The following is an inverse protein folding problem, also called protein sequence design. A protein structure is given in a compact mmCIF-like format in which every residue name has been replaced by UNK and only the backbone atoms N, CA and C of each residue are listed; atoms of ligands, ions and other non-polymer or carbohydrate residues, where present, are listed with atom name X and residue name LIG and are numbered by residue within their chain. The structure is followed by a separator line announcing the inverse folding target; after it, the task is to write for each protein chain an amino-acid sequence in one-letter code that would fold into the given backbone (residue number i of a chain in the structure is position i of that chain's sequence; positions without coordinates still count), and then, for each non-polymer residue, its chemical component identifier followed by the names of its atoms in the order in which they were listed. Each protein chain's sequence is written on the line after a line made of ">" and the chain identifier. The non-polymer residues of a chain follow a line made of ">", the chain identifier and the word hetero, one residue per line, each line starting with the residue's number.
data_IF_898756611690
#
_entry.id   IF_898756611690
#
_cell.length_a   1.000
_cell.length_b   1.000
_cell.length_c   1.000
_cell.angle_alpha   90.00
_cell.angle_beta   90.00
_cell.angle_gamma   90.00
#
_symmetry.space_group_name_H-M   'P 1'
#
loop_
_entity.id
_entity.type
_entity.pdbx_description
1 polymer ?
#
# COMPACT_ATOMS: atom_id res chain seq x y z
N UNK A 1 -32.65 -77.44 9.43
CA UNK A 1 -32.70 -76.15 9.44
C UNK A 1 -32.13 -75.97 11.21
N UNK A 2 -31.43 -74.67 10.95
CA UNK A 2 -30.71 -74.36 12.32
C UNK A 2 -31.00 -72.22 12.04
N UNK A 3 -30.61 -72.12 13.17
CA UNK A 3 -31.23 -70.30 12.99
C UNK A 3 -30.57 -69.62 12.63
N UNK A 4 -30.75 -68.69 12.52
CA UNK A 4 -30.47 -67.27 11.96
C UNK A 4 -30.21 -66.28 12.92
N UNK A 5 -28.97 -65.85 13.31
CA UNK A 5 -28.47 -65.46 14.89
C UNK A 5 -28.31 -63.70 14.22
N UNK A 6 -28.66 -63.04 14.48
CA UNK A 6 -29.02 -61.53 13.82
C UNK A 6 -27.11 -61.04 14.76
N UNK A 7 -26.39 -60.28 14.33
CA UNK A 7 -25.14 -59.86 15.13
C UNK A 7 -25.46 -58.22 14.70
N UNK A 8 -26.19 -57.63 15.67
CA UNK A 8 -26.09 -56.41 16.01
C UNK A 8 -24.76 -55.60 16.29
N UNK A 9 -24.38 -54.87 14.90
CA UNK A 9 -22.62 -54.10 15.24
C UNK A 9 -22.90 -53.15 15.46
N UNK A 10 -22.42 -52.56 16.39
CA UNK A 10 -22.43 -51.63 17.19
C UNK A 10 -21.73 -50.57 16.87
N UNK A 11 -22.00 -49.53 15.86
CA UNK A 11 -21.05 -48.97 15.30
C UNK A 11 -20.51 -47.53 16.25
N UNK A 12 -19.45 -47.52 16.99
CA UNK A 12 -19.09 -46.17 17.96
C UNK A 12 -19.11 -44.76 17.28
N UNK A 13 -19.46 -44.16 16.70
CA UNK A 13 -19.19 -43.00 16.36
C UNK A 13 -18.48 -41.62 17.56
N UNK A 14 -17.20 -42.38 17.50
CA UNK A 14 -16.49 -41.18 18.07
C UNK A 14 -16.40 -39.76 17.39
N UNK A 15 -17.52 -38.84 17.62
CA UNK A 15 -17.25 -37.57 17.80
C UNK A 15 -16.11 -37.03 17.75
N UNK A 16 -14.69 -37.02 17.08
CA UNK A 16 -13.73 -35.64 17.27
C UNK A 16 -14.50 -34.48 17.56
N UNK A 17 -14.54 -33.47 18.68
CA UNK A 17 -14.81 -32.41 19.07
C UNK A 17 -13.42 -32.31 18.84
N UNK A 18 -13.26 -31.53 17.22
CA UNK A 18 -11.83 -30.69 17.34
C UNK A 18 -12.27 -29.83 17.99
N UNK A 19 -11.59 -28.69 19.00
CA UNK A 19 -11.32 -27.75 20.32
C UNK A 19 -11.44 -26.92 18.53
N UNK A 20 -12.45 -26.14 18.43
CA UNK A 20 -12.51 -24.49 17.53
C UNK A 20 -11.89 -23.74 18.86
N UNK A 21 -10.35 -23.77 18.97
CA UNK A 21 -10.40 -22.42 19.33
C UNK A 21 -10.14 -21.08 18.01
N UNK A 22 -11.75 -20.78 18.88
CA UNK A 22 -12.03 -19.41 18.27
C UNK A 22 -10.92 -18.83 19.01
N UNK A 23 -10.04 -18.16 18.06
CA UNK A 23 -8.75 -17.22 18.56
C UNK A 23 -9.84 -15.77 18.47
N UNK A 24 -9.74 -15.34 19.93
CA UNK A 24 -10.99 -13.89 19.86
C UNK A 24 -9.54 -13.14 18.65
N UNK A 25 -9.81 -12.53 17.64
CA UNK A 25 -9.68 -11.62 16.86
C UNK A 25 -9.43 -10.45 17.53
N UNK A 26 -8.33 -10.35 18.80
CA UNK A 26 -7.93 -8.91 19.30
C UNK A 26 -8.21 -7.52 18.60
N UNK A 27 -8.98 -6.39 18.87
CA UNK A 27 -9.19 -5.23 18.26
C UNK A 27 -8.08 -4.83 18.41
N UNK A 28 -7.63 -5.56 16.85
CA UNK A 28 -5.99 -4.88 16.61
C UNK A 28 -6.44 -3.55 15.42
N UNK A 29 -6.40 -2.07 16.23
CA UNK A 29 -6.48 -0.95 15.52
C UNK A 29 -5.27 -0.69 14.85
N UNK A 30 -5.23 -0.02 13.63
CA UNK A 30 -4.12 0.74 13.05
C UNK A 30 -4.06 1.57 13.37
N UNK A 31 -2.85 1.89 14.34
CA UNK A 31 -2.58 3.20 15.23
C UNK A 31 -1.34 3.75 14.61
N UNK A 32 -1.44 4.65 13.65
CA UNK A 32 0.30 5.56 13.47
C UNK A 32 1.00 6.20 14.42
N UNK A 33 2.07 6.61 14.21
CA UNK A 33 2.53 7.67 15.02
C UNK A 33 1.49 9.05 15.02
N UNK A 34 1.66 9.96 15.95
CA UNK A 34 0.04 10.61 16.38
C UNK A 34 0.76 12.18 16.07
N UNK A 35 2.25 12.32 15.65
CA UNK A 35 2.47 13.22 15.13
C UNK A 35 2.36 13.60 13.83
N UNK A 36 1.60 12.42 13.01
CA UNK A 36 1.43 12.15 11.38
C UNK A 36 -0.26 13.08 11.09
N UNK A 37 -0.66 12.90 11.96
CA UNK A 37 -2.10 13.87 12.03
C UNK A 37 -2.21 15.37 12.27
N UNK A 38 -0.61 15.53 12.32
CA UNK A 38 -0.63 17.25 12.26
C UNK A 38 0.26 17.38 11.00
N UNK A 39 0.46 17.30 9.79
CA UNK A 39 0.93 16.71 8.67
C UNK A 39 -0.25 17.44 8.15
N UNK A 40 0.72 18.56 7.63
CA UNK A 40 -0.70 19.32 6.53
C UNK A 40 -0.09 18.74 4.71
N UNK A 41 1.24 19.02 4.85
CA UNK A 41 2.16 18.92 3.26
C UNK A 41 3.41 18.00 3.38
N UNK A 42 3.76 17.35 2.74
CA UNK A 42 4.61 16.66 2.64
C UNK A 42 5.39 16.66 0.95
N UNK A 43 6.73 17.15 0.59
CA UNK A 43 6.97 17.35 -0.59
C UNK A 43 8.66 16.34 -0.39
N UNK A 44 8.49 15.25 -1.43
CA UNK A 44 8.97 14.00 -1.76
C UNK A 44 10.38 14.17 -2.87
N UNK A 45 11.85 14.33 -2.35
CA UNK A 45 12.01 13.94 -4.38
C UNK A 45 13.05 12.34 -3.84
N UNK A 46 12.86 11.47 -5.09
CA UNK A 46 13.41 9.84 -4.76
C UNK A 46 14.24 10.46 -6.11
N UNK A 47 15.72 9.20 -6.06
CA UNK A 47 15.87 8.80 -7.65
C UNK A 47 15.86 7.24 -7.45
N UNK A 48 15.23 7.54 -8.55
CA UNK A 48 14.54 6.32 -8.66
C UNK A 48 14.79 5.11 -9.78
N UNK A 49 15.39 3.81 -9.50
CA UNK A 49 16.00 2.40 -10.56
C UNK A 49 14.47 1.81 -10.77
N UNK A 50 14.59 1.65 -12.10
CA UNK A 50 13.20 0.73 -12.57
C UNK A 50 14.68 -0.26 -13.82
N UNK A 51 13.59 -1.25 -14.33
CA UNK A 51 14.31 -2.32 -15.36
C UNK A 51 14.06 -1.68 -16.47
N UNK A 52 13.48 -0.32 -16.98
CA UNK A 52 13.72 0.89 -18.43
C UNK A 52 14.45 1.58 -17.89
N UNK A 53 15.31 2.12 -16.98
CA UNK A 53 15.87 3.01 -16.70
C UNK A 53 15.90 3.89 -15.61
N UNK A 54 16.72 4.57 -15.37
CA UNK A 54 16.83 5.33 -14.27
C UNK A 54 15.97 7.13 -14.35
N UNK A 55 15.22 7.12 -13.37
CA UNK A 55 14.47 8.87 -13.40
C UNK A 55 14.54 9.35 -11.89
N UNK A 56 13.95 10.76 -11.39
CA UNK A 56 13.93 11.24 -10.49
C UNK A 56 12.28 11.80 -10.30
N UNK A 57 11.66 11.34 -9.31
CA UNK A 57 10.74 11.42 -8.77
C UNK A 57 10.26 12.80 -7.63
N UNK A 58 9.40 13.85 -8.37
CA UNK A 58 9.00 14.64 -7.54
C UNK A 58 7.85 14.20 -6.97
N UNK A 59 7.07 14.43 -5.77
CA UNK A 59 5.55 14.50 -5.41
C UNK A 59 5.35 15.24 -3.82
N UNK A 60 4.34 16.62 -4.33
CA UNK A 60 3.77 17.42 -3.35
C UNK A 60 2.42 16.87 -3.16
N UNK A 61 2.62 16.36 -1.98
CA UNK A 61 0.98 16.01 -1.21
C UNK A 61 0.68 17.11 -0.38
N UNK A 62 -0.64 17.10 -0.36
CA UNK A 62 -1.28 18.15 0.80
C UNK A 62 -2.61 17.37 1.25
N UNK A 63 -2.86 17.49 2.63
CA UNK A 63 -3.77 16.94 2.83
C UNK A 63 -5.22 16.70 3.09
N UNK A 64 -5.51 17.86 1.80
CA UNK A 64 -6.38 18.06 1.45
C UNK A 64 -7.01 17.17 -0.26
N UNK A 65 -5.54 16.97 -0.76
CA UNK A 65 -5.86 15.40 -1.17
C UNK A 65 -5.14 16.59 -3.02
N UNK A 66 -4.48 17.66 -2.56
CA UNK A 66 -4.26 18.01 -3.67
C UNK A 66 -2.84 17.72 -3.97
N UNK A 67 -2.25 16.94 -5.02
CA UNK A 67 -0.94 16.33 -5.39
C UNK A 67 -0.12 17.06 -6.73
N UNK A 68 0.55 17.57 -6.62
CA UNK A 68 1.49 17.62 -7.71
C UNK A 68 2.56 16.59 -8.11
N UNK A 69 2.72 15.98 -9.04
CA UNK A 69 4.14 14.87 -9.44
C UNK A 69 4.56 15.13 -10.10
N UNK A 70 5.86 15.30 -10.11
CA UNK A 70 6.58 15.22 -11.36
C UNK A 70 7.68 13.88 -11.49
N UNK A 71 8.30 13.49 -13.21
CA UNK A 71 8.94 12.52 -12.77
C UNK A 71 9.87 13.01 -14.53
N UNK A 72 10.88 13.10 -14.06
CA UNK A 72 12.00 13.74 -15.39
C UNK A 72 12.74 12.06 -15.54
N UNK A 73 12.81 11.60 -16.73
CA UNK A 73 13.50 10.46 -17.03
C UNK A 73 15.15 10.73 -17.60
N UNK A 74 16.12 10.22 -17.08
CA UNK A 74 17.37 10.27 -16.97
C UNK A 74 17.62 10.19 -18.45
N UNK A 75 16.83 9.16 -19.53
CA UNK A 75 17.33 8.60 -20.47
C UNK A 75 16.91 9.64 -21.80
N UNK A 76 16.05 10.09 -21.69
CA UNK A 76 15.21 10.50 -22.86
C UNK A 76 15.00 12.26 -22.63
N UNK A 77 15.43 12.55 -21.28
CA UNK A 77 15.50 13.75 -20.10
C UNK A 77 14.05 14.48 -20.49
N UNK A 78 13.21 13.97 -20.70
CA UNK A 78 11.51 14.19 -20.77
C UNK A 78 10.86 14.14 -19.46
N UNK A 79 10.02 15.03 -19.08
CA UNK A 79 9.68 15.75 -18.06
C UNK A 79 7.71 15.09 -18.25
N UNK A 80 7.33 14.52 -17.08
CA UNK A 80 6.02 14.25 -16.99
C UNK A 80 5.71 14.70 -15.78
N UNK A 81 4.79 15.69 -16.47
CA UNK A 81 3.75 16.80 -14.66
C UNK A 81 2.37 15.87 -15.00
N UNK A 82 1.92 15.81 -13.50
CA UNK A 82 0.97 15.37 -13.60
C UNK A 82 -0.16 16.38 -12.25
N UNK A 83 -0.68 16.65 -12.06
CA UNK A 83 -1.67 18.06 -10.93
C UNK A 83 -3.15 16.62 -10.18
N UNK A 84 -3.19 16.48 -9.23
CA UNK A 84 -4.79 16.03 -8.82
C UNK A 84 -5.23 16.95 -7.67
N UNK A 85 -6.09 17.27 -8.29
CA UNK A 85 -6.60 18.41 -7.12
C UNK A 85 -7.51 17.96 -6.08
N UNK A 86 -7.79 18.66 -5.36
CA UNK A 86 -8.81 18.26 -3.53
C UNK A 86 -10.08 17.54 -4.27
N UNK A 87 -10.54 17.81 -5.11
CA UNK A 87 -11.81 17.05 -6.05
C UNK A 87 -11.96 15.92 -6.37
N UNK A 88 -10.41 15.45 -6.87
CA UNK A 88 -10.14 14.19 -7.38
C UNK A 88 -10.29 14.13 -8.48
N UNK A 89 -9.60 15.22 -9.49
CA UNK A 89 -9.43 15.38 -10.74
C UNK A 89 -7.87 15.69 -10.77
N UNK A 90 -7.44 14.88 -11.82
CA UNK A 90 -6.25 14.85 -12.43
C UNK A 90 -6.15 15.61 -13.77
N UNK A 91 -4.45 16.02 -14.15
CA UNK A 91 -4.48 16.48 -14.98
C UNK A 91 -3.08 16.60 -15.44
N UNK A 92 -2.41 16.26 -17.22
CA UNK A 92 -1.20 16.38 -17.61
C UNK A 92 -1.17 17.51 -17.84
N UNK A 93 -0.04 17.87 -17.28
CA UNK A 93 0.49 19.43 -17.35
C UNK A 93 1.85 19.26 -18.35
N UNK A 94 1.94 21.02 -19.24
CA UNK A 94 2.94 20.79 -20.03
C UNK A 94 4.26 21.31 -18.88
N UNK A 95 4.91 22.10 -19.28
CA UNK A 95 6.41 22.72 -18.55
C UNK A 95 6.02 23.83 -18.17
N UNK A 96 4.83 24.67 -18.31
CA UNK A 96 4.55 26.10 -18.12
C UNK A 96 3.50 25.72 -16.92
N UNK A 97 3.27 24.54 -16.78
CA UNK A 97 1.93 24.25 -16.31
C UNK A 97 0.42 24.16 -16.56
N UNK A 98 0.56 24.24 -18.19
CA UNK A 98 -0.80 24.63 -18.34
C UNK A 98 -1.57 23.27 -19.32
N UNK A 99 -2.47 22.88 -18.60
CA UNK A 99 -3.30 21.60 -19.23
C UNK A 99 -3.16 21.42 -20.31
N UNK A 100 -2.45 19.95 -20.62
CA UNK A 100 -2.35 19.39 -21.88
C UNK A 100 -3.55 18.29 -22.64
N UNK A 101 -3.85 17.91 -21.23
CA UNK A 101 -4.94 16.64 -21.07
C UNK A 101 -5.43 16.18 -19.48
N UNK A 102 -6.56 15.73 -19.63
CA UNK A 102 -7.09 15.07 -18.13
C UNK A 102 -6.57 13.64 -18.08
N UNK A 103 -6.29 13.53 -17.00
CA UNK A 103 -6.21 11.61 -16.36
C UNK A 103 -7.61 10.88 -16.09
N UNK A 104 -6.95 9.71 -16.61
CA UNK A 104 -8.51 8.93 -16.43
C UNK A 104 -8.47 8.50 -14.62
N UNK A 105 -9.21 7.77 -14.49
CA UNK A 105 -9.67 7.63 -12.76
C UNK A 105 -8.20 6.58 -12.61
N UNK A 106 -8.01 5.28 -13.38
CA UNK A 106 -6.86 4.44 -13.25
C UNK A 106 -5.90 5.35 -13.06
N UNK A 107 -5.27 6.30 -14.29
CA UNK A 107 -3.98 7.28 -14.19
C UNK A 107 -3.86 8.06 -13.05
N UNK A 108 -5.08 8.59 -12.29
CA UNK A 108 -5.27 9.18 -10.90
C UNK A 108 -4.77 8.13 -9.80
N UNK A 109 -5.15 7.01 -9.90
CA UNK A 109 -4.79 6.40 -8.62
C UNK A 109 -3.48 5.67 -9.58
N UNK A 110 -2.76 5.37 -10.35
CA UNK A 110 -1.71 5.18 -10.25
C UNK A 110 -0.66 6.35 -9.99
N UNK A 111 -0.99 7.86 -10.13
CA UNK A 111 -0.38 8.99 -9.35
C UNK A 111 -0.14 8.76 -7.85
N UNK A 112 -1.18 8.46 -7.16
CA UNK A 112 -1.42 8.54 -6.14
C UNK A 112 -0.72 7.13 -5.16
N UNK A 113 -0.65 6.59 -6.16
CA UNK A 113 0.33 5.04 -5.68
C UNK A 113 1.82 5.30 -5.23
N UNK A 114 2.23 6.58 -5.91
CA UNK A 114 3.58 7.16 -5.68
C UNK A 114 3.52 7.76 -4.72
N UNK A 115 2.88 8.85 -3.67
CA UNK A 115 2.54 9.55 -2.91
C UNK A 115 2.85 8.50 -1.28
N UNK A 116 3.76 7.75 -1.58
CA UNK A 116 4.35 7.32 -0.67
C UNK A 116 4.26 7.50 0.81
N UNK A 117 4.94 8.55 0.92
CA UNK A 117 4.94 9.35 2.56
C UNK A 117 3.72 9.67 3.11
N UNK A 118 2.50 9.76 1.79
CA UNK A 118 1.86 10.41 2.26
C UNK A 118 0.63 9.07 2.42
N UNK A 119 0.84 8.04 1.91
CA UNK A 119 0.00 6.86 2.19
C UNK A 119 0.89 6.32 3.10
N UNK A 120 1.91 6.31 4.24
CA UNK A 120 2.47 5.41 5.14
C UNK A 120 2.32 6.88 5.86
N UNK A 121 1.51 8.39 6.18
CA UNK A 121 1.11 9.30 7.64
C UNK A 121 -0.44 8.99 7.35
N UNK A 122 -1.18 9.00 6.46
CA UNK A 122 -2.61 8.58 6.31
C UNK A 122 -3.34 7.68 5.30
N UNK A 123 -3.34 6.55 5.16
CA UNK A 123 -3.51 5.37 4.69
C UNK A 123 -5.52 5.90 4.54
N UNK A 124 -5.76 6.50 5.76
CA UNK A 124 -7.17 6.71 5.58
C UNK A 124 -7.82 7.62 4.52
N UNK A 125 -6.86 8.41 4.13
CA UNK A 125 -7.03 9.39 2.85
C UNK A 125 -6.68 8.89 1.04
N UNK A 126 -6.23 7.33 1.47
CA UNK A 126 -6.28 6.58 0.03
C UNK A 126 -6.91 5.60 -0.33
N UNK A 127 -7.46 5.17 0.84
CA UNK A 127 -8.15 3.69 1.14
C UNK A 127 -9.20 3.36 1.72
N UNK A 128 -10.03 2.90 1.62
CA UNK A 128 -11.35 2.44 2.33
C UNK A 128 -11.65 1.58 3.26
N UNK A 129 -12.37 1.60 4.05
CA UNK A 129 -12.59 0.51 4.47
C UNK A 129 -11.85 -0.86 5.41
N UNK A 130 -10.68 0.20 5.88
CA UNK A 130 -9.18 -0.15 6.68
C UNK A 130 -9.89 -1.05 7.89
N UNK A 131 -9.58 -2.45 7.93
CA UNK A 131 -9.87 -3.31 8.76
C UNK A 131 -8.93 -4.22 8.98
N UNK A 132 -8.88 -4.74 10.36
CA UNK A 132 -7.90 -6.32 10.47
C UNK A 132 -8.86 -7.72 9.61
N UNK A 133 -7.87 -8.28 9.39
CA UNK A 133 -8.37 -9.17 8.93
C UNK A 133 -7.48 -10.40 9.28
N UNK A 134 -5.86 -10.49 9.40
CA UNK A 134 -5.59 -11.39 9.98
C UNK A 134 -4.17 -11.66 10.33
N UNK A 135 -3.62 -12.22 11.09
CA UNK A 135 -2.02 -12.03 10.72
C UNK A 135 -1.16 -13.48 9.42
N UNK A 136 -0.59 -12.72 9.01
CA UNK A 136 0.59 -13.52 8.11
C UNK A 136 2.14 -13.35 8.31
N UNK A 137 2.94 -14.02 8.32
CA UNK A 137 4.23 -13.84 7.76
C UNK A 137 5.01 -13.40 6.65
N UNK A 138 5.45 -12.36 6.98
CA UNK A 138 6.71 -11.90 6.29
C UNK A 138 7.79 -11.79 6.51
N UNK A 139 8.80 -12.02 5.82
CA UNK A 139 10.62 -12.76 5.86
C UNK A 139 10.59 -12.98 7.32
N UNK A 140 10.04 -13.97 7.89
CA UNK A 140 10.38 -14.51 9.39
C UNK A 140 9.99 -13.72 10.57
N UNK A 141 8.66 -13.01 10.08
CA UNK A 141 8.26 -11.91 11.28
C UNK A 141 7.01 -12.04 10.92
N UNK A 142 5.96 -12.10 11.83
CA UNK A 142 4.38 -11.87 12.01
C UNK A 142 3.93 -10.49 12.29
N UNK A 143 3.08 -10.14 11.17
CA UNK A 143 2.52 -8.85 11.06
C UNK A 143 1.37 -8.90 11.12
N UNK A 144 0.02 -8.39 11.99
CA UNK A 144 -1.09 -8.15 11.85
C UNK A 144 -1.61 -7.39 10.30
N UNK A 145 -2.28 -7.95 9.77
CA UNK A 145 -2.73 -7.51 8.00
C UNK A 145 -3.85 -6.89 8.15
N UNK A 146 -4.36 -5.96 7.29
CA UNK A 146 -4.97 -5.29 6.94
C UNK A 146 -6.04 -5.33 5.92
N UNK A 147 -7.26 -5.52 5.52
CA UNK A 147 -7.81 -5.53 4.34
C UNK A 147 -8.67 -4.18 3.78
N UNK A 148 -8.15 -3.23 3.12
CA UNK A 148 -8.80 -2.52 2.41
C UNK A 148 -9.40 -2.14 1.18
N UNK A 149 -9.43 -1.25 0.57
CA UNK A 149 -9.98 -0.88 -0.75
C UNK A 149 -9.54 0.63 -1.09
N UNK A 150 -8.91 0.40 -2.82
CA UNK A 150 -8.75 1.99 -3.37
C UNK A 150 -9.69 2.58 -3.65
N UNK A 151 -9.29 3.97 -4.16
CA UNK A 151 -10.60 4.32 -4.93
C UNK A 151 -11.22 4.03 -6.17
N UNK A 152 -10.93 3.08 -6.79
CA UNK A 152 -11.46 2.22 -7.78
C UNK A 152 -12.01 1.20 -7.30
N UNK A 153 -12.29 0.83 -5.77
CA UNK A 153 -12.64 -0.42 -5.22
C UNK A 153 -11.91 -1.51 -5.16
N UNK A 154 -10.77 -1.60 -5.50
CA UNK A 154 -9.90 -2.76 -5.70
C UNK A 154 -9.28 -3.32 -4.22
N UNK A 155 -9.00 -4.40 -4.20
CA UNK A 155 -8.54 -4.45 -2.43
C UNK A 155 -7.29 -4.78 -2.48
N UNK A 156 -6.78 -4.03 -1.22
CA UNK A 156 -5.78 -3.63 -1.01
C UNK A 156 -5.34 -4.27 0.86
N UNK A 157 -3.72 -5.07 0.53
CA UNK A 157 -3.38 -5.27 1.79
C UNK A 157 -2.27 -4.33 2.50
N UNK A 158 -2.81 -4.44 4.22
CA UNK A 158 -1.63 -3.69 4.66
C UNK A 158 -0.92 -4.23 5.69
N UNK A 159 0.37 -4.60 5.69
CA UNK A 159 1.22 -5.23 6.41
C UNK A 159 1.56 -4.08 7.61
N UNK A 160 0.99 -4.22 9.01
CA UNK A 160 1.50 -3.26 10.00
C UNK A 160 2.20 -3.40 10.87
N UNK A 161 3.28 -3.55 11.62
CA UNK A 161 3.84 -3.22 12.24
C UNK A 161 3.37 -2.43 13.98
N UNK A 162 2.89 -3.30 14.85
CA UNK A 162 2.00 -2.67 16.17
C UNK A 162 3.21 -1.63 16.93
N UNK A 163 4.87 -2.67 17.21
CA UNK A 163 5.63 -1.95 17.71
C UNK A 163 6.03 -0.70 17.29
N UNK A 164 6.20 -0.28 16.22
CA UNK A 164 6.88 0.91 15.40
C UNK A 164 5.50 1.95 15.30
N UNK A 165 4.39 1.21 14.98
CA UNK A 165 3.47 2.10 14.74
C UNK A 165 3.53 2.37 12.89
N UNK A 166 4.07 1.47 12.10
CA UNK A 166 4.03 2.13 11.03
C UNK A 166 3.97 0.72 10.14
N UNK A 167 3.61 0.97 8.89
CA UNK A 167 3.21 0.10 7.54
C UNK A 167 4.39 -0.40 6.64
N UNK A 168 4.56 -1.94 6.97
CA UNK A 168 6.08 -2.46 6.42
C UNK A 168 5.96 -2.72 4.95
N UNK A 169 4.50 -3.08 4.35
CA UNK A 169 4.08 -3.50 2.78
C UNK A 169 2.59 -3.10 2.85
N UNK A 170 2.62 -2.62 1.37
CA UNK A 170 1.06 -3.14 0.69
C UNK A 170 0.75 -3.68 -0.21
N UNK A 171 0.15 -4.68 -0.42
CA UNK A 171 -0.06 -4.89 -1.48
C UNK A 171 -1.85 -4.31 -2.42
N UNK A 172 -1.42 -4.08 -3.58
CA UNK A 172 -2.66 -3.60 -4.68
C UNK A 172 -2.14 -3.60 -5.66
N UNK A 173 -3.20 -3.70 -6.34
CA UNK A 173 -3.70 -4.33 -7.64
C UNK A 173 -3.34 -3.16 -8.77
N UNK A 174 -2.95 -3.52 -9.92
CA UNK A 174 -2.39 -2.74 -11.08
C UNK A 174 -3.24 -1.97 -11.77
N UNK A 175 -4.03 -0.46 -12.04
CA UNK A 175 -4.83 -0.22 -11.80
C UNK A 175 -4.92 -0.84 -13.63
N UNK A 176 -3.85 -0.73 -14.41
CA UNK A 176 -4.03 -0.94 -15.69
C UNK A 176 -4.22 -2.15 -16.00
N UNK A 177 -3.59 -3.14 -15.38
CA UNK A 177 -3.80 -5.08 -15.40
C UNK A 177 -4.17 -5.32 -13.90
N UNK A 178 -5.36 -5.37 -13.45
CA UNK A 178 -5.98 -5.97 -11.93
C UNK A 178 -5.29 -7.81 -11.92
N UNK A 179 -4.64 -8.25 -13.15
CA UNK A 179 -4.25 -9.18 -12.94
C UNK A 179 -3.00 -9.57 -12.28
N UNK A 180 -1.92 -8.45 -11.94
CA UNK A 180 -1.05 -7.77 -11.42
C UNK A 180 -1.32 -7.54 -9.92
N UNK A 181 -0.40 -8.14 -8.86
CA UNK A 181 0.12 -7.72 -7.63
C UNK A 181 1.43 -6.36 -8.16
N UNK A 182 0.90 -5.29 -7.11
CA UNK A 182 1.97 -4.14 -6.76
C UNK A 182 2.62 -4.65 -4.87
N UNK A 183 3.90 -4.80 -5.02
CA UNK A 183 3.94 -4.68 -3.56
C UNK A 183 4.93 -3.40 -3.16
N UNK A 184 4.63 -2.64 -2.49
CA UNK A 184 5.39 -1.36 -2.26
C UNK A 184 5.50 -1.67 -0.44
N UNK A 185 7.26 -2.08 -0.61
CA UNK A 185 7.81 -2.35 0.62
C UNK A 185 8.94 -1.86 0.96
N UNK A 186 8.61 -1.09 2.61
CA UNK A 186 9.40 -0.01 3.19
C UNK A 186 10.89 -1.08 3.56
N UNK A 187 11.63 -0.79 2.96
CA UNK A 187 13.21 -1.03 3.41
C UNK A 187 13.70 -0.64 4.78
N UNK A 188 14.37 0.49 4.34
CA UNK A 188 14.98 1.51 5.26
C UNK A 188 14.03 2.82 5.49
N UNK A 189 14.64 2.79 6.66
CA UNK A 189 13.96 4.52 7.44
C UNK A 189 15.01 5.46 7.80
N UNK A 190 14.57 6.85 7.47
CA UNK A 190 15.51 7.95 7.92
C UNK A 190 14.77 8.38 8.99
N UNK A 191 15.52 9.94 10.29
CA UNK A 191 14.87 10.13 10.60
C UNK A 191 14.14 11.77 10.18
N UNK A 192 12.76 12.04 10.73
CA UNK A 192 12.20 13.47 10.16
C UNK A 192 11.62 14.09 11.45
N UNK A 193 11.23 15.47 11.44
CA UNK A 193 10.90 15.75 12.47
C UNK A 193 9.78 15.25 12.96
N UNK A 194 8.60 14.65 12.23
CA UNK A 194 7.66 14.30 12.73
C UNK A 194 7.57 12.47 13.31
N UNK A 195 9.27 11.93 12.81
CA UNK A 195 8.82 11.03 13.14
C UNK A 195 10.15 9.90 12.22
N UNK A 196 10.09 8.38 12.29
CA UNK A 196 10.56 7.73 11.33
C UNK A 196 9.71 7.61 9.77
N UNK A 197 10.28 8.25 8.58
CA UNK A 197 9.85 8.08 7.52
C UNK A 197 10.60 7.10 6.49
N UNK A 198 9.80 6.05 5.46
CA UNK A 198 10.60 5.16 4.59
C UNK A 198 11.88 6.44 3.55
N UNK A 199 12.78 5.51 3.56
CA UNK A 199 14.40 6.40 2.92
C UNK A 199 14.65 5.42 1.64
N UNK A 200 14.02 4.49 1.60
CA UNK A 200 14.36 3.28 0.30
C UNK A 200 12.95 2.46 0.43
N UNK A 201 12.38 2.22 -0.34
CA UNK A 201 10.98 1.70 -1.04
C UNK A 201 11.18 0.91 -2.50
N UNK A 202 11.04 -0.21 -2.36
CA UNK A 202 10.89 -1.02 -3.49
C UNK A 202 9.20 -1.00 -3.80
N UNK A 203 9.08 -1.45 -4.86
CA UNK A 203 8.03 -1.48 -5.53
C UNK A 203 7.47 -2.47 -6.71
N UNK A 204 7.45 -3.89 -6.15
CA UNK A 204 7.54 -4.69 -7.19
C UNK A 204 6.41 -5.40 -7.73
N UNK A 205 6.60 -5.24 -8.86
CA UNK A 205 5.20 -5.69 -9.92
C UNK A 205 5.20 -6.83 -10.82
N UNK A 206 4.28 -7.64 -10.22
CA UNK A 206 4.13 -9.13 -10.53
C UNK A 206 5.36 -9.82 -10.28
N UNK A 207 5.49 -9.87 -9.05
CA UNK A 207 6.74 -10.59 -8.43
C UNK A 207 8.06 -10.59 -9.30
N UNK A 208 8.10 -9.62 -10.48
CA UNK A 208 8.97 -10.07 -11.00
C UNK A 208 9.78 -8.24 -11.22
N UNK A 209 9.45 -7.36 -11.84
CA UNK A 209 9.73 -6.08 -12.27
C UNK A 209 10.04 -5.28 -10.76
N UNK A 210 11.34 -5.29 -10.42
CA UNK A 210 11.30 -3.88 -9.05
C UNK A 210 11.92 -2.81 -9.64
N UNK A 211 11.25 -1.76 -8.88
CA UNK A 211 11.68 -0.55 -9.06
C UNK A 211 11.85 0.28 -7.77
N UNK A 212 13.20 0.65 -7.46
CA UNK A 212 13.71 0.88 -6.19
C UNK A 212 13.45 2.48 -6.11
N UNK A 213 12.88 3.20 -5.18
CA UNK A 213 12.88 4.32 -4.48
C UNK A 213 13.66 4.61 -3.70
N UNK A 214 14.64 5.39 -4.10
CA UNK A 214 15.63 6.19 -2.70
C UNK A 214 15.76 7.42 -2.73
N UNK A 215 14.82 7.83 -1.30
CA UNK A 215 14.36 9.25 -0.58
C UNK A 215 15.34 9.92 -0.35
N UNK A 216 15.87 11.39 -1.36
CA UNK A 216 17.07 12.24 -1.14
C UNK A 216 16.67 13.37 -0.44
N UNK A 217 15.20 13.56 -0.11
CA UNK A 217 14.44 14.90 0.18
C UNK A 217 13.15 14.30 1.10
N UNK A 218 13.17 14.79 1.63
CA UNK A 218 11.03 14.94 2.69
C UNK A 218 11.13 15.53 3.68
N UNK A 219 10.63 16.62 3.00
CA UNK A 219 10.16 17.61 3.56
C UNK A 219 8.70 17.71 4.22
N UNK A 220 8.70 18.20 5.24
CA UNK A 220 7.21 17.94 5.90
C UNK A 220 6.77 19.43 6.62
N UNK A 221 5.66 20.02 6.57
CA UNK A 221 4.97 20.90 7.21
C UNK A 221 3.43 20.80 7.47
#
# INVERSE_FOLDING_TARGET
>A
MKPIQSIASFLLLTTFILSCKSDRLSNVNLELDERYASINSIQTIANCTSPAGQFVTEVNSKSDGDCLFIQNNDIDSSTFIAHITPDNIGFILDENHAVLDTLSDKGIEMIKGHEIHRIMTSPESFYNDIRYNKTEDYLGTTYPVFSAEDGLNNPIKIFYNPDKKRLKKIELVNPLDTSQIIEIVNNTWMNTSFGKMPKEVDIIQAKKDTYRFSFIKVDVN
#
